data_IF_632074378969
#
_entry.id   IF_632074378969
#
_cell.length_a   1.000
_cell.length_b   1.000
_cell.length_c   1.000
_cell.angle_alpha   90.00
_cell.angle_beta   90.00
_cell.angle_gamma   90.00
#
_symmetry.space_group_name_H-M   'P 1'
#
loop_
_entity.id
_entity.type
_entity.pdbx_description
1 polymer ?
#
# COMPACT_ATOMS: atom_id res chain seq x y z
N UNK A 1 10.36 -27.44 -14.23
CA UNK A 1 10.14 -27.50 -13.04
C UNK A 1 10.43 -25.71 -12.51
N UNK A 2 9.68 -24.98 -12.08
CA UNK A 2 9.64 -23.88 -12.05
C UNK A 2 9.72 -23.56 -10.58
N UNK A 3 10.77 -22.93 -10.17
CA UNK A 3 11.31 -22.51 -8.83
C UNK A 3 10.36 -21.97 -8.18
N UNK A 4 9.89 -21.96 -7.06
CA UNK A 4 8.96 -20.99 -6.52
C UNK A 4 9.18 -19.44 -6.43
N UNK A 5 8.52 -18.65 -6.92
CA UNK A 5 9.12 -17.64 -7.02
C UNK A 5 9.17 -17.09 -5.63
N UNK A 6 10.20 -16.49 -5.38
CA UNK A 6 10.65 -15.82 -3.95
C UNK A 6 9.31 -15.08 -3.94
N UNK A 7 9.00 -14.92 -2.53
CA UNK A 7 7.82 -14.55 -1.98
C UNK A 7 8.53 -13.11 -2.39
N UNK A 8 7.85 -12.11 -2.85
CA UNK A 8 8.84 -10.60 -3.11
C UNK A 8 8.81 -9.38 -1.28
N UNK A 9 7.46 -9.78 -0.89
CA UNK A 9 7.33 -8.81 0.37
C UNK A 9 6.41 -9.69 0.98
N UNK A 10 6.29 -9.70 2.33
CA UNK A 10 5.43 -10.04 3.43
C UNK A 10 5.05 -9.00 4.46
N UNK A 11 3.51 -9.44 4.83
CA UNK A 11 2.90 -8.71 6.13
C UNK A 11 4.35 -7.39 7.54
N UNK A 12 4.40 -6.91 7.32
CA UNK A 12 5.05 -6.06 8.27
C UNK A 12 6.86 -5.53 7.80
N UNK A 13 7.05 -5.88 6.10
CA UNK A 13 8.24 -5.37 5.44
C UNK A 13 7.40 -3.88 5.86
N UNK A 14 8.42 -2.74 5.26
CA UNK A 14 8.69 -1.66 5.38
C UNK A 14 9.22 -1.58 3.43
N UNK A 15 7.69 -1.07 2.53
CA UNK A 15 7.82 -1.07 1.31
C UNK A 15 8.29 0.53 0.97
N UNK A 16 8.60 1.31 0.41
CA UNK A 16 8.45 3.06 -0.50
C UNK A 16 7.48 2.71 -1.54
N UNK A 17 7.07 3.36 -2.14
CA UNK A 17 6.44 3.85 -3.14
C UNK A 17 6.97 4.69 -4.00
N UNK A 18 7.37 4.03 -4.89
CA UNK A 18 8.14 4.52 -6.23
C UNK A 18 7.56 5.31 -7.24
N UNK A 19 6.28 4.90 -7.50
CA UNK A 19 5.62 5.21 -8.11
C UNK A 19 3.88 5.05 -8.41
N UNK A 20 3.08 5.36 -9.67
CA UNK A 20 1.65 5.14 -9.62
C UNK A 20 1.12 4.15 -10.73
N UNK A 21 0.40 3.82 -10.47
CA UNK A 21 -0.90 3.61 -12.08
C UNK A 21 -1.18 4.42 -12.60
N UNK A 22 -0.90 4.43 -13.76
CA UNK A 22 -0.81 5.46 -15.15
C UNK A 22 -2.37 5.65 -15.48
N UNK A 23 -3.33 4.83 -14.90
CA UNK A 23 -4.95 4.55 -15.12
C UNK A 23 -5.29 5.13 -13.68
N UNK A 24 -4.66 5.40 -12.53
CA UNK A 24 -5.68 5.80 -11.28
C UNK A 24 -6.59 6.99 -11.84
N UNK A 25 -8.11 6.51 -11.24
CA UNK A 25 -9.16 7.37 -11.73
C UNK A 25 -10.32 7.27 -10.29
N UNK A 26 -10.65 8.43 -10.31
CA UNK A 26 -12.01 8.31 -9.20
C UNK A 26 -13.08 8.10 -9.27
N UNK A 27 -13.47 6.97 -9.79
CA UNK A 27 -14.17 6.44 -10.24
C UNK A 27 -15.38 6.13 -8.80
N UNK A 28 -15.11 6.39 -7.63
CA UNK A 28 -16.34 6.42 -6.42
C UNK A 28 -16.45 7.72 -5.89
N UNK A 29 -15.18 8.83 -6.48
CA UNK A 29 -15.46 10.38 -5.94
C UNK A 29 -15.30 10.43 -4.71
N UNK A 30 -14.27 9.61 -4.39
CA UNK A 30 -13.98 9.75 -2.96
C UNK A 30 -12.15 10.37 -3.00
N UNK A 31 -12.14 10.59 -3.92
CA UNK A 31 -10.30 11.24 -4.34
C UNK A 31 -9.43 9.81 -3.90
N UNK A 32 -9.45 9.09 -4.53
CA UNK A 32 -8.70 7.78 -4.77
C UNK A 32 -7.10 8.27 -5.75
N UNK A 33 -7.18 8.96 -6.51
CA UNK A 33 -5.96 9.55 -6.77
C UNK A 33 -5.06 10.42 -5.88
N UNK A 34 -5.95 11.36 -5.26
CA UNK A 34 -4.91 12.13 -4.30
C UNK A 34 -4.36 11.05 -3.18
N UNK A 35 -4.87 10.26 -2.42
CA UNK A 35 -4.29 9.19 -1.53
C UNK A 35 -3.24 8.48 -2.19
N UNK A 36 -3.16 8.33 -3.09
CA UNK A 36 -2.18 7.69 -4.23
C UNK A 36 -0.68 8.64 -4.53
N UNK A 37 -1.42 9.90 -4.75
CA UNK A 37 -0.67 10.99 -4.33
C UNK A 37 0.85 10.95 -3.14
N UNK A 38 -0.19 11.21 -2.31
CA UNK A 38 0.02 11.46 -0.77
C UNK A 38 0.88 10.19 -0.67
N UNK A 39 0.71 8.80 -0.87
CA UNK A 39 1.42 8.01 -0.76
C UNK A 39 3.11 8.07 -1.52
N UNK A 40 3.18 8.54 -2.70
CA UNK A 40 4.26 8.38 -3.57
C UNK A 40 5.77 9.02 -2.87
N UNK A 41 6.45 8.33 -2.81
CA UNK A 41 7.94 8.84 -2.45
C UNK A 41 8.61 8.55 -0.83
N UNK A 42 7.10 7.77 -0.20
CA UNK A 42 7.04 7.33 1.13
C UNK A 42 7.22 6.23 1.49
N UNK A 43 7.31 6.01 2.33
CA UNK A 43 7.37 4.21 3.04
C UNK A 43 6.30 4.09 4.08
N UNK A 44 5.63 2.48 3.79
CA UNK A 44 4.57 2.23 4.74
C UNK A 44 4.98 1.17 5.09
N UNK A 45 4.23 0.24 6.22
CA UNK A 45 4.45 -0.73 6.68
C UNK A 45 3.07 -1.68 5.48
N UNK A 46 3.80 -2.68 5.37
CA UNK A 46 2.31 -3.95 4.53
C UNK A 46 1.52 -4.53 5.59
N UNK A 47 0.16 -3.89 5.44
CA UNK A 47 -0.87 -4.69 6.65
C UNK A 47 -1.43 -5.59 6.20
N UNK A 48 -1.46 -6.03 4.84
CA UNK A 48 -2.27 -6.51 4.19
C UNK A 48 -2.08 -7.24 2.55
N UNK A 49 -2.45 -8.09 1.97
CA UNK A 49 -2.69 -8.25 1.04
C UNK A 49 -3.80 -8.88 0.24
N UNK A 50 -4.60 -8.44 -0.73
CA UNK A 50 -5.60 -8.78 -1.58
C UNK A 50 -5.58 -10.10 -2.30
N UNK A 51 -7.18 -10.14 -2.94
CA UNK A 51 -6.80 -11.62 -3.67
C UNK A 51 -6.36 -11.40 -4.95
N UNK A 52 -6.01 -10.22 -5.34
CA UNK A 52 -5.15 -9.93 -6.61
C UNK A 52 -3.22 -9.68 -6.40
N UNK A 53 -2.99 -9.70 -4.83
CA UNK A 53 -1.84 -9.79 -4.36
C UNK A 53 -1.36 -8.43 -4.41
N UNK A 54 -1.92 -7.44 -4.31
CA UNK A 54 -1.88 -6.02 -4.04
C UNK A 54 -1.31 -5.88 -2.46
N UNK A 55 -0.29 -5.19 -2.25
CA UNK A 55 -0.34 -4.29 -0.97
C UNK A 55 -1.38 -3.56 -0.55
N UNK A 56 -1.70 -3.71 0.77
CA UNK A 56 -2.48 -2.61 1.75
C UNK A 56 -1.68 -1.90 2.67
N UNK A 57 -1.31 -0.93 2.42
CA UNK A 57 -0.38 0.50 3.04
C UNK A 57 -1.74 1.37 3.53
N UNK A 58 -1.33 1.77 4.61
CA UNK A 58 -2.36 2.71 5.06
C UNK A 58 -1.58 4.19 5.77
N UNK A 59 -2.60 4.88 4.38
CA UNK A 59 -1.42 6.26 3.98
C UNK A 59 -2.04 7.34 5.57
N UNK A 60 -2.99 7.39 5.59
CA UNK A 60 -3.47 8.28 6.69
C UNK A 60 -4.01 7.33 7.81
N UNK A 61 -3.80 7.93 8.89
CA UNK A 61 -5.04 7.36 10.19
C UNK A 61 -5.13 8.19 11.31
N UNK A 62 -6.32 8.04 11.38
CA UNK A 62 -6.40 8.90 12.00
C UNK A 62 -7.86 8.36 13.51
N UNK A 63 -7.40 9.21 14.42
CA UNK A 63 -8.41 8.90 15.76
C UNK A 63 -9.35 9.82 16.09
N UNK A 64 -10.31 9.94 15.79
CA UNK A 64 -10.95 11.61 16.25
C UNK A 64 -12.02 11.49 17.72
N UNK A 65 -11.34 9.76 17.75
CA UNK A 65 -12.26 9.62 19.50
C UNK A 65 -11.72 8.71 19.89
N UNK A 66 -11.66 7.86 21.40
CA UNK A 66 -11.00 6.33 22.02
C UNK A 66 -12.25 5.78 21.41
N UNK A 67 -12.83 5.69 20.54
CA UNK A 67 -13.76 4.42 19.97
C UNK A 67 -13.89 4.52 18.57
N UNK A 68 -13.24 5.41 17.92
CA UNK A 68 -13.57 6.01 16.14
C UNK A 68 -12.22 5.81 15.76
N UNK A 69 -12.27 5.09 15.04
CA UNK A 69 -10.74 4.51 14.03
C UNK A 69 -10.97 5.25 12.42
N UNK A 70 -10.38 5.99 12.08
CA UNK A 70 -10.25 6.38 10.46
C UNK A 70 -9.31 5.93 9.71
N UNK A 71 -8.93 5.89 8.46
CA UNK A 71 -8.23 5.77 7.48
C UNK A 71 -8.15 5.35 6.04
N UNK A 72 -7.49 6.02 5.57
CA UNK A 72 -7.52 6.41 3.89
C UNK A 72 -5.88 4.99 3.41
N UNK A 73 -6.56 4.49 3.36
CA UNK A 73 -5.80 2.69 2.42
C UNK A 73 -5.66 2.68 0.99
N UNK A 74 -4.52 2.55 0.53
CA UNK A 74 -4.35 2.15 -0.86
C UNK A 74 -4.14 0.56 -0.94
N UNK A 75 -4.45 0.04 -1.64
CA UNK A 75 -3.94 -1.72 -2.62
C UNK A 75 -3.11 -1.48 -3.99
N UNK A 76 -1.70 -1.39 -3.52
CA UNK A 76 -1.13 -0.97 -4.40
C UNK A 76 -0.11 -2.29 -5.14
N UNK A 77 -0.31 -2.29 -6.19
CA UNK A 77 0.35 -3.79 -7.14
C UNK A 77 2.36 -3.45 -6.94
N UNK A 78 2.84 -4.83 -6.53
CA UNK A 78 4.19 -4.42 -5.94
C UNK A 78 5.33 -4.21 -6.84
N UNK A 79 4.82 -4.05 -8.56
CA UNK A 79 5.64 -3.36 -9.10
C UNK A 79 6.12 -2.19 -8.72
N UNK A 80 5.20 -1.13 -8.04
CA UNK A 80 5.48 0.67 -7.97
C UNK A 80 5.75 0.40 -6.55
N UNK A 81 6.48 -0.29 -5.80
CA UNK A 81 7.34 -0.46 -4.49
C UNK A 81 8.24 -1.09 -4.22
N UNK A 82 9.30 -0.59 -3.39
CA UNK A 82 11.03 -0.82 -3.31
C UNK A 82 10.83 -1.69 -1.74
N UNK A 83 11.00 -2.70 -1.49
CA UNK A 83 11.58 -2.89 0.02
C UNK A 83 12.63 -2.56 0.42
N UNK A 84 12.29 -1.81 1.57
CA UNK A 84 12.98 -0.85 2.36
C UNK A 84 13.98 -1.71 3.80
N UNK A 85 13.00 -2.21 4.24
CA UNK A 85 13.02 -3.49 5.45
C UNK A 85 12.80 -4.39 5.42
N UNK A 86 13.13 -5.61 5.89
CA UNK A 86 12.04 -6.47 6.50
C UNK A 86 11.89 -6.29 7.61
N UNK A 87 10.61 -7.06 8.41
CA UNK A 87 10.33 -7.43 9.45
C UNK A 87 11.33 -8.56 9.98
N UNK A 88 12.03 -8.25 10.97
CA UNK A 88 13.12 -9.34 11.94
C UNK A 88 12.16 -10.52 12.64
#
# INVERSE_FOLDING_TARGET
MTLPRAKKFEIGDLVRVEGLPSDLGDFAGIGTPQVFEQALGKAFRVQGFNALGHLELVVVEQHPSAHAYEADTIWIEPKFVSLVARLA
#
